data_IF_970072625868
#
_entry.id   IF_970072625868
#
_cell.length_a   1.000
_cell.length_b   1.000
_cell.length_c   1.000
_cell.angle_alpha   90.00
_cell.angle_beta   90.00
_cell.angle_gamma   90.00
#
_symmetry.space_group_name_H-M   'P 1'
#
loop_
_entity.id
_entity.type
_entity.pdbx_description
1 polymer ?
#
# COMPACT_ATOMS: atom_id res chain seq x y z
N UNK A 1 19.57 1.20 -46.97
CA UNK A 1 18.52 0.32 -45.82
C UNK A 1 17.84 1.38 -45.17
N UNK A 2 16.68 1.75 -45.73
CA UNK A 2 15.72 2.48 -44.33
C UNK A 2 15.66 2.44 -43.40
N UNK A 3 16.35 2.10 -41.82
CA UNK A 3 15.31 2.42 -40.70
C UNK A 3 15.16 3.73 -39.92
N UNK A 4 13.63 4.12 -40.43
CA UNK A 4 13.14 5.47 -39.66
C UNK A 4 12.87 4.63 -38.52
N UNK A 5 13.66 5.02 -37.66
CA UNK A 5 13.48 4.59 -35.97
C UNK A 5 12.29 5.96 -35.56
N UNK A 6 11.62 5.96 -35.74
CA UNK A 6 10.08 6.79 -35.43
C UNK A 6 10.03 7.32 -33.93
N UNK A 7 10.65 8.72 -33.70
CA UNK A 7 10.49 9.29 -32.22
C UNK A 7 8.84 9.01 -31.79
N UNK A 8 8.56 7.80 -31.27
CA UNK A 8 6.79 8.05 -30.48
C UNK A 8 7.25 9.22 -29.30
N UNK A 9 7.21 10.19 -29.32
CA UNK A 9 6.96 11.69 -28.39
C UNK A 9 6.19 10.75 -27.30
N UNK A 10 6.43 10.47 -26.18
CA UNK A 10 5.93 10.85 -24.76
C UNK A 10 5.06 11.81 -24.44
N UNK A 11 3.89 12.24 -24.75
CA UNK A 11 2.98 13.44 -24.21
C UNK A 11 2.07 12.60 -23.40
N UNK A 12 1.86 12.88 -22.32
CA UNK A 12 0.99 13.27 -21.16
C UNK A 12 0.62 11.41 -20.04
N UNK A 13 1.63 12.22 -18.83
CA UNK A 13 1.26 11.60 -17.74
C UNK A 13 0.82 12.63 -16.56
N UNK A 14 0.71 13.83 -16.49
CA UNK A 14 0.40 15.25 -16.09
C UNK A 14 -0.77 14.61 -15.03
N UNK A 15 -1.63 14.03 -15.72
CA UNK A 15 -3.20 13.88 -14.33
C UNK A 15 -3.25 12.64 -13.96
N UNK A 16 -1.60 11.58 -13.57
CA UNK A 16 -1.67 10.45 -13.05
C UNK A 16 -1.44 10.68 -12.05
N UNK A 17 -0.61 11.81 -12.10
CA UNK A 17 -0.27 11.99 -10.30
C UNK A 17 -0.28 12.60 -9.12
N UNK A 18 -1.45 13.81 -9.90
CA UNK A 18 -2.36 14.43 -9.24
C UNK A 18 -3.64 13.60 -8.62
N UNK A 19 -4.11 12.42 -9.15
CA UNK A 19 -4.89 11.53 -8.99
C UNK A 19 -4.40 11.09 -7.43
N UNK A 20 -2.94 10.49 -7.76
CA UNK A 20 -2.19 9.63 -6.52
C UNK A 20 -2.16 10.45 -5.66
N UNK A 21 -1.87 11.45 -5.41
CA UNK A 21 -1.03 12.39 -4.44
C UNK A 21 -2.54 12.60 -3.20
N UNK A 22 -3.80 13.16 -3.85
CA UNK A 22 -4.95 12.81 -3.32
C UNK A 22 -5.60 11.93 -2.76
N UNK A 23 -5.49 10.75 -3.41
CA UNK A 23 -5.24 8.99 -2.64
C UNK A 23 -4.51 8.87 -1.75
N UNK A 24 -3.35 9.33 -1.65
CA UNK A 24 -1.86 9.23 -0.79
C UNK A 24 -2.90 10.13 0.38
N UNK A 25 -3.02 11.74 0.09
CA UNK A 25 -3.56 12.34 1.15
C UNK A 25 -4.36 11.79 2.06
N UNK A 26 -5.32 11.72 1.50
CA UNK A 26 -6.66 11.02 2.09
C UNK A 26 -6.47 9.85 3.13
N UNK A 27 -5.34 8.47 2.40
CA UNK A 27 -4.85 7.50 3.10
C UNK A 27 -3.99 7.97 4.63
N UNK A 28 -3.01 8.99 4.31
CA UNK A 28 -2.76 9.46 5.34
C UNK A 28 -3.10 10.37 6.32
N UNK A 29 -4.20 10.62 6.23
CA UNK A 29 -5.48 11.61 6.76
C UNK A 29 -6.05 10.49 7.95
N UNK A 30 -6.40 9.18 7.04
CA UNK A 30 -7.23 8.58 7.82
C UNK A 30 -6.45 7.70 8.65
N UNK A 31 -5.04 7.61 8.83
CA UNK A 31 -4.13 6.66 9.28
C UNK A 31 -4.19 7.32 10.74
N UNK A 32 -3.81 9.21 10.39
CA UNK A 32 -3.69 9.82 11.41
C UNK A 32 -5.32 9.78 12.54
N UNK A 33 -6.37 10.02 11.60
CA UNK A 33 -7.30 10.15 12.38
C UNK A 33 -7.97 8.75 13.36
N UNK A 34 -7.78 8.07 12.60
CA UNK A 34 -8.24 6.25 13.04
C UNK A 34 -6.87 5.07 12.87
N UNK A 35 -6.15 5.74 13.98
CA UNK A 35 -4.28 4.89 13.98
C UNK A 35 -5.11 3.90 14.66
N UNK A 36 -4.41 2.26 14.28
CA UNK A 36 -4.22 1.49 14.37
C UNK A 36 -3.38 0.72 14.94
N UNK A 37 -3.29 -0.34 15.96
CA UNK A 37 -2.00 -1.15 16.28
C UNK A 37 -0.98 -2.00 15.79
N UNK A 38 0.33 -1.63 16.04
CA UNK A 38 1.44 -2.81 15.74
C UNK A 38 2.28 -1.53 14.38
N UNK A 39 1.81 -0.17 14.11
CA UNK A 39 2.45 0.37 13.15
C UNK A 39 2.42 2.04 13.22
N UNK A 40 3.20 2.75 12.91
CA UNK A 40 3.13 4.12 12.78
C UNK A 40 3.42 4.39 10.99
N UNK A 41 2.90 5.56 10.70
CA UNK A 41 3.31 6.31 9.45
C UNK A 41 3.93 7.66 9.58
N UNK A 42 4.95 7.87 8.61
CA UNK A 42 5.16 9.52 8.39
C UNK A 42 5.73 9.26 6.94
N UNK A 43 4.56 10.40 6.16
CA UNK A 43 4.76 10.59 4.79
C UNK A 43 6.23 11.84 4.70
N UNK A 44 7.28 11.47 3.82
CA UNK A 44 8.08 12.19 3.42
C UNK A 44 7.65 13.31 2.91
N UNK A 45 7.91 14.84 3.62
CA UNK A 45 7.60 16.07 3.85
C UNK A 45 8.29 16.58 2.05
N UNK A 46 9.00 15.95 1.63
CA UNK A 46 9.64 16.46 0.36
C UNK A 46 8.76 15.76 -1.02
N UNK A 47 8.48 14.51 -0.68
CA UNK A 47 8.33 13.23 -1.88
C UNK A 47 6.81 12.58 -0.95
N UNK A 48 5.20 12.91 -1.51
CA UNK A 48 4.42 11.96 -0.76
C UNK A 48 4.41 10.80 -1.25
N UNK A 49 5.38 10.08 -2.35
CA UNK A 49 5.23 9.18 -2.87
C UNK A 49 6.56 8.27 -1.81
N UNK A 50 7.07 8.71 -0.69
CA UNK A 50 7.68 8.17 -0.16
C UNK A 50 7.57 8.07 1.23
N UNK A 51 7.20 6.97 1.83
CA UNK A 51 6.51 7.11 3.44
C UNK A 51 7.48 5.99 4.18
N UNK A 52 7.88 6.71 5.50
CA UNK A 52 8.71 5.45 6.40
C UNK A 52 7.26 4.82 7.73
N UNK A 53 7.75 4.13 7.49
CA UNK A 53 6.92 3.26 8.62
C UNK A 53 7.64 2.34 9.66
N UNK A 54 7.17 2.41 11.18
CA UNK A 54 7.68 1.39 11.79
C UNK A 54 6.51 0.58 12.46
N UNK A 55 7.02 -0.40 12.28
CA UNK A 55 6.23 -1.68 12.62
C UNK A 55 6.83 -2.62 14.03
N UNK A 56 5.58 -2.78 14.62
CA UNK A 56 5.96 -3.37 16.23
C UNK A 56 5.71 -4.53 16.45
N UNK A 57 6.47 -5.89 16.73
CA UNK A 57 6.31 -6.76 17.07
C UNK A 57 5.06 -7.37 17.83
N UNK A 58 4.09 -8.01 17.48
CA UNK A 58 2.96 -8.01 18.05
C UNK A 58 3.62 -9.20 19.37
N UNK A 59 2.89 -8.57 20.62
CA UNK A 59 2.75 -9.62 21.54
C UNK A 59 2.56 -11.50 21.22
N UNK A 60 3.20 -12.38 21.80
CA UNK A 60 3.12 -13.49 22.06
C UNK A 60 3.56 -14.17 20.64
N UNK A 61 4.07 -13.39 19.88
CA UNK A 61 5.21 -14.07 18.69
C UNK A 61 6.83 -13.99 18.93
N UNK A 62 7.25 -14.64 18.05
CA UNK A 62 8.54 -14.51 17.79
C UNK A 62 9.48 -13.03 17.78
N UNK A 63 8.72 -11.89 17.51
CA UNK A 63 9.05 -10.76 16.75
C UNK A 63 8.81 -9.59 18.01
N UNK A 64 7.89 -9.97 19.33
CA UNK A 64 7.35 -9.95 20.55
C UNK A 64 8.57 -8.52 20.76
N UNK A 65 8.13 -7.18 21.02
CA UNK A 65 9.29 -6.24 21.01
C UNK A 65 10.28 -5.54 20.14
N UNK A 66 10.16 -5.66 18.71
CA UNK A 66 10.81 -5.70 17.92
C UNK A 66 10.04 -4.40 17.26
N UNK A 67 11.27 -3.48 16.78
CA UNK A 67 11.02 -2.20 16.57
C UNK A 67 11.39 -2.22 14.67
N UNK A 68 10.37 -2.83 13.42
CA UNK A 68 11.28 -3.00 12.26
C UNK A 68 10.96 -1.77 11.43
N UNK A 69 12.21 -1.19 11.14
CA UNK A 69 11.21 0.30 9.92
C UNK A 69 11.37 -0.25 8.89
N UNK A 70 10.79 0.29 7.64
CA UNK A 70 10.23 0.01 6.09
C UNK A 70 9.98 1.67 5.88
N UNK A 71 10.57 1.42 4.52
CA UNK A 71 9.70 2.35 3.47
C UNK A 71 8.65 1.80 2.40
N UNK A 72 8.14 2.85 2.23
CA UNK A 72 7.08 2.54 0.98
C UNK A 72 7.15 3.57 0.28
N UNK A 73 7.17 2.81 -0.85
CA UNK A 73 7.38 3.49 -2.56
C UNK A 73 6.15 3.19 -2.96
N UNK A 74 5.50 4.82 -3.23
CA UNK A 74 4.56 4.36 -4.36
C UNK A 74 4.66 4.82 -5.86
N UNK A 75 3.57 3.83 -6.64
CA UNK A 75 4.10 4.67 -7.84
C UNK A 75 3.06 5.41 -8.26
N UNK A 76 3.45 6.26 -9.57
CA UNK A 76 2.57 7.60 -10.11
C UNK A 76 1.17 7.05 -10.30
N UNK A 77 1.00 5.89 -10.33
CA UNK A 77 -0.34 5.92 -10.82
C UNK A 77 -1.42 4.78 -9.93
N UNK A 78 -0.98 4.92 -8.24
CA UNK A 78 -1.42 4.68 -7.24
C UNK A 78 -2.81 5.01 -7.39
N UNK A 79 -4.03 4.26 -7.04
CA UNK A 79 -4.17 3.17 -6.00
C UNK A 79 -3.93 1.84 -7.41
N UNK A 80 -3.88 2.19 -8.55
CA UNK A 80 -3.95 1.25 -9.85
C UNK A 80 -2.88 0.06 -9.87
N UNK A 81 -1.49 0.64 -8.63
CA UNK A 81 -0.46 -0.65 -8.97
C UNK A 81 -0.06 -0.43 -7.27
N UNK A 82 0.33 -1.28 -6.61
CA UNK A 82 0.35 -1.40 -5.48
C UNK A 82 2.31 -0.88 -4.83
N UNK A 83 1.98 -0.14 -3.46
CA UNK A 83 3.43 0.29 -3.28
C UNK A 83 4.42 -1.17 -3.63
N UNK A 84 5.59 -0.43 -3.05
CA UNK A 84 6.88 -1.37 -3.00
C UNK A 84 7.11 -1.19 -1.25
N UNK A 85 7.44 -2.62 -0.31
CA UNK A 85 8.17 -2.32 0.80
C UNK A 85 9.16 -3.01 0.89
N UNK A 86 10.25 -2.22 1.58
CA UNK A 86 11.52 -2.72 2.11
C UNK A 86 11.67 -2.11 2.92
N UNK A 87 12.39 -3.02 4.01
CA UNK A 87 12.38 -3.02 5.52
C UNK A 87 13.83 -2.73 5.45
N UNK A 88 14.56 -1.17 5.92
CA UNK A 88 15.71 -0.55 6.52
C UNK A 88 16.35 -0.96 7.43
N UNK A 89 15.75 -1.68 8.22
CA UNK A 89 16.77 -2.68 9.49
C UNK A 89 16.73 -4.03 9.08
N UNK A 90 17.78 -5.05 9.08
CA UNK A 90 17.38 -6.29 9.07
C UNK A 90 15.89 -7.24 9.47
N UNK A 91 16.26 -8.08 8.91
CA UNK A 91 14.71 -8.70 9.14
C UNK A 91 14.65 -10.10 8.59
N UNK A 92 15.13 -11.81 9.56
CA UNK A 92 14.92 -12.62 9.11
C UNK A 92 13.57 -13.11 9.06
N UNK A 93 13.39 -13.48 7.74
CA UNK A 93 11.79 -14.01 7.68
C UNK A 93 11.58 -14.75 6.16
N UNK A 94 10.93 -15.25 6.16
CA UNK A 94 10.77 -16.30 4.72
C UNK A 94 9.95 -15.28 3.77
N UNK A 95 9.41 -14.35 3.83
CA UNK A 95 8.99 -13.61 3.09
C UNK A 95 9.60 -11.87 2.65
N UNK A 96 10.75 -11.73 3.67
CA UNK A 96 12.07 -10.66 3.23
C UNK A 96 13.04 -11.08 2.42
N UNK A 97 13.53 -10.83 1.36
CA UNK A 97 15.08 -10.69 0.91
C UNK A 97 16.12 -10.11 1.55
N UNK A 98 16.94 -10.50 1.49
CA UNK A 98 18.16 -10.21 1.78
C UNK A 98 18.53 -8.71 1.85
N UNK A 99 18.73 -8.06 1.01
CA UNK A 99 18.13 -6.98 0.81
C UNK A 99 17.39 -5.71 1.19
N UNK A 100 16.35 -6.74 2.15
CA UNK A 100 14.71 -6.29 3.00
C UNK A 100 13.49 -5.84 2.53
N UNK A 101 13.41 -6.47 0.29
CA UNK A 101 12.79 -5.94 0.27
C UNK A 101 11.42 -7.14 0.63
N UNK A 102 10.29 -6.66 0.75
CA UNK A 102 9.06 -7.70 1.27
C UNK A 102 8.34 -8.21 0.22
N UNK A 103 8.56 -9.67 0.33
CA UNK A 103 7.56 -10.75 -0.95
C UNK A 103 6.14 -10.65 -0.84
N UNK A 104 5.20 -10.41 -0.52
CA UNK A 104 3.35 -10.71 -0.79
C UNK A 104 2.94 -10.62 -1.41
N UNK A 105 1.85 -11.46 -1.91
CA UNK A 105 0.49 -11.08 -2.66
C UNK A 105 0.12 -9.90 -2.76
N UNK A 106 -0.50 -9.38 -1.83
CA UNK A 106 -1.33 -7.99 -1.75
C UNK A 106 -0.60 -6.65 -2.77
N UNK A 107 0.68 -7.21 -2.53
CA UNK A 107 2.09 -6.21 -3.29
C UNK A 107 2.06 -6.42 -5.10
N UNK A 108 1.61 -7.61 -5.18
CA UNK A 108 1.57 -8.45 -6.51
C UNK A 108 1.03 -7.28 -7.47
N UNK A 109 1.45 -7.17 -8.76
CA UNK A 109 0.37 -6.33 -9.61
C UNK A 109 -0.91 -7.67 -10.09
N UNK A 110 -1.88 -6.78 -10.32
CA UNK A 110 -3.25 -7.45 -10.65
C UNK A 110 -3.19 -8.16 -12.05
N UNK A 111 -1.77 -8.84 -12.58
CA UNK A 111 -1.68 -9.20 -13.54
C UNK A 111 -1.95 -10.92 -13.40
N UNK A 112 -3.00 -11.95 -14.51
CA UNK A 112 -3.40 -12.64 -14.45
C UNK A 112 -1.86 -13.69 -14.47
N UNK A 113 -1.78 -14.45 -13.57
CA UNK A 113 0.06 -15.29 -13.82
C UNK A 113 -0.83 -16.44 -13.07
N UNK A 114 -1.05 -17.32 -14.12
CA UNK A 114 -1.38 -19.08 -13.64
C UNK A 114 -0.08 -19.78 -13.47
N UNK A 115 0.66 -19.33 -13.32
CA UNK A 115 1.91 -20.41 -13.26
C UNK A 115 2.38 -19.79 -11.68
N UNK A 116 1.86 -18.50 -10.99
CA UNK A 116 2.28 -18.46 -9.39
C UNK A 116 1.22 -19.25 -8.56
N UNK A 117 0.30 -19.51 -8.43
CA UNK A 117 -0.46 -20.24 -7.66
C UNK A 117 -1.05 -19.41 -6.83
N UNK A 118 -1.37 -17.97 -6.91
CA UNK A 118 -1.79 -16.92 -5.91
C UNK A 118 -3.45 -16.87 -6.39
N UNK A 119 -4.17 -16.54 -5.68
CA UNK A 119 -5.73 -16.38 -6.38
C UNK A 119 -5.29 -14.67 -6.58
N UNK A 120 -6.35 -14.61 -8.01
CA UNK A 120 -6.42 -13.18 -8.21
C UNK A 120 -6.38 -12.19 -7.00
N UNK A 121 -7.70 -12.54 -6.31
CA UNK A 121 -7.97 -11.97 -5.44
C UNK A 121 -7.28 -11.56 -3.94
N UNK A 122 -6.42 -12.46 -4.24
CA UNK A 122 -5.31 -12.23 -2.90
C UNK A 122 -4.33 -11.23 -3.29
N UNK A 123 -3.91 -11.00 -4.76
CA UNK A 123 -3.25 -9.83 -5.46
C UNK A 123 -3.74 -8.73 -4.97
N UNK A 124 -3.31 -7.57 -5.49
CA UNK A 124 -2.88 -6.02 -5.53
C UNK A 124 -4.65 -5.57 -6.31
N UNK A 125 -5.41 -5.05 -5.72
CA UNK A 125 -6.41 -4.04 -6.26
C UNK A 125 -6.84 -2.66 -5.66
N UNK A 126 -7.14 -1.61 -6.50
CA UNK A 126 -7.28 -0.87 -6.03
C UNK A 126 -8.32 -0.28 -4.64
N UNK A 127 -9.16 -1.44 -4.43
CA UNK A 127 -9.84 -1.41 -2.97
C UNK A 127 -9.00 -1.49 -1.72
N UNK A 128 -7.87 -2.05 -2.01
CA UNK A 128 -6.88 -2.08 -0.88
C UNK A 128 -6.03 -0.28 -0.81
N UNK A 129 -5.67 -0.42 0.31
CA UNK A 129 -4.89 0.76 0.71
C UNK A 129 -3.69 0.39 1.94
N UNK A 130 -3.25 1.51 2.47
CA UNK A 130 -2.04 1.37 3.04
C UNK A 130 -2.01 0.90 4.64
N UNK A 131 -3.25 0.56 5.06
CA UNK A 131 -3.75 0.14 6.20
C UNK A 131 -3.76 -1.29 6.06
N UNK A 132 -4.38 -1.59 5.04
CA UNK A 132 -5.00 -3.26 4.63
C UNK A 132 -3.20 -3.60 4.02
N UNK A 133 -2.72 -3.30 3.62
CA UNK A 133 -1.18 -3.81 3.54
C UNK A 133 -0.39 -4.12 4.49
N UNK A 134 -0.11 -2.95 5.66
CA UNK A 134 0.63 -3.08 6.92
C UNK A 134 0.09 -4.00 8.06
N UNK A 135 -1.48 -4.22 7.83
CA UNK A 135 -2.25 -5.15 8.57
C UNK A 135 -2.00 -6.55 8.06
N UNK A 136 -1.62 -6.81 6.91
CA UNK A 136 -0.78 -7.98 5.91
C UNK A 136 0.24 -8.34 6.74
N UNK A 137 1.26 -7.43 6.45
CA UNK A 137 2.78 -7.52 6.98
C UNK A 137 2.68 -7.79 8.37
N UNK A 138 2.01 -7.17 9.67
CA UNK A 138 1.73 -7.62 10.67
C UNK A 138 1.55 -9.19 10.87
N UNK A 139 0.43 -9.67 10.20
CA UNK A 139 -0.18 -10.83 10.16
C UNK A 139 1.14 -12.01 10.09
N UNK A 140 1.85 -11.55 8.54
CA UNK A 140 2.74 -12.20 8.45
C UNK A 140 4.15 -12.81 8.75
N UNK A 141 4.14 -11.52 9.41
CA UNK A 141 5.57 -11.69 10.63
C UNK A 141 5.44 -12.80 11.50
N UNK A 142 4.01 -13.23 11.88
CA UNK A 142 3.78 -14.41 12.49
C UNK A 142 3.47 -15.74 11.82
N UNK A 143 3.08 -15.53 10.97
CA UNK A 143 2.51 -16.60 10.10
C UNK A 143 3.33 -16.11 8.83
N UNK A 144 4.22 -16.64 8.43
CA UNK A 144 5.13 -16.51 7.44
C UNK A 144 4.51 -17.06 6.40
N UNK A 145 4.52 -16.89 4.97
CA UNK A 145 4.44 -18.24 3.81
C UNK A 145 5.38 -18.45 3.11
N UNK A 146 5.47 -19.75 3.38
CA UNK A 146 6.30 -20.80 2.98
C UNK A 146 6.47 -21.44 1.73
N UNK A 147 5.24 -21.26 1.34
CA UNK A 147 5.15 -21.83 -0.32
C UNK A 147 6.19 -21.21 -1.40
N UNK A 148 6.13 -20.13 -1.23
CA UNK A 148 7.19 -19.10 -2.32
C UNK A 148 7.98 -18.38 -1.11
N UNK A 149 8.90 -18.59 -0.96
CA UNK A 149 9.98 -17.80 0.43
C UNK A 149 10.33 -16.96 -0.85
N UNK A 150 10.58 -15.81 -0.20
CA UNK A 150 12.10 -15.06 -0.53
C UNK A 150 13.35 -15.09 -0.32
N UNK A 151 12.93 -15.67 1.19
CA UNK A 151 14.53 -16.04 2.18
C UNK A 151 14.19 -17.54 1.96
N UNK A 152 14.84 -18.62 1.62
CA UNK A 152 14.37 -20.11 1.43
C UNK A 152 15.68 -20.66 2.95
N UNK A 153 16.31 -20.14 2.92
CA UNK A 153 17.12 -20.45 4.30
C UNK A 153 16.14 -20.14 6.04
N UNK A 154 15.27 -19.34 5.63
CA UNK A 154 14.67 -18.86 6.97
C UNK A 154 13.06 -19.59 6.82
N UNK A 155 13.10 -19.91 5.54
CA UNK A 155 11.93 -20.42 5.23
C UNK A 155 11.99 -22.20 5.93
N UNK A 156 12.83 -22.83 5.48
CA UNK A 156 13.37 -24.09 5.96
C UNK A 156 13.55 -24.27 7.39
N UNK A 157 14.23 -23.22 7.97
CA UNK A 157 14.37 -23.04 9.51
C UNK A 157 12.82 -22.52 10.16
N UNK A 158 12.17 -21.83 9.59
CA UNK A 158 10.76 -21.74 10.13
C UNK A 158 9.67 -22.64 10.31
N UNK A 159 10.14 -23.80 8.94
CA UNK A 159 9.16 -25.22 9.21
C UNK A 159 9.65 -25.84 9.97
N UNK A 160 11.04 -26.67 10.16
CA UNK A 160 11.87 -27.00 11.26
C UNK A 160 11.13 -26.49 12.50
N UNK A 161 11.39 -25.42 12.95
CA UNK A 161 10.95 -24.58 14.32
C UNK A 161 9.56 -25.50 14.96
N UNK A 162 8.85 -24.91 13.68
CA UNK A 162 7.01 -24.95 13.55
C UNK A 162 6.92 -26.56 13.84
N UNK A 163 7.46 -27.61 13.12
CA UNK A 163 6.94 -29.48 13.00
C UNK A 163 7.69 -29.52 14.71
N UNK A 164 8.60 -28.81 14.91
CA UNK A 164 9.14 -29.20 16.15
C UNK A 164 8.50 -29.00 17.83
N UNK A 165 7.42 -28.07 17.40
CA UNK A 165 6.76 -27.27 18.39
C UNK A 165 8.06 -26.45 19.47
N UNK A 166 8.87 -25.64 18.45
CA UNK A 166 10.10 -24.93 19.20
C UNK A 166 11.07 -25.71 19.63
N UNK A 167 11.35 -27.11 19.80
CA UNK A 167 12.38 -27.30 20.43
C UNK A 167 13.71 -27.07 19.61
N UNK A 168 13.30 -27.10 17.92
CA UNK A 168 14.64 -26.32 17.05
C UNK A 168 14.50 -25.35 16.96
N UNK A 169 15.24 -24.46 17.71
CA UNK A 169 14.97 -23.16 18.41
C UNK A 169 16.20 -22.38 17.14
N UNK A 170 16.55 -22.47 15.92
CA UNK A 170 17.63 -21.80 15.04
C UNK A 170 16.89 -20.71 14.62
N UNK A 171 15.58 -21.13 14.01
CA UNK A 171 14.80 -19.92 13.32
C UNK A 171 14.46 -18.82 14.73
N UNK A 172 14.35 -19.05 15.77
CA UNK A 172 13.97 -17.95 16.90
C UNK A 172 14.83 -17.31 17.41
N UNK A 173 15.98 -18.23 17.71
CA UNK A 173 17.37 -17.73 17.82
C UNK A 173 18.04 -16.50 17.31
N UNK A 174 17.57 -16.42 16.24
CA UNK A 174 18.06 -15.71 14.94
C UNK A 174 16.89 -14.53 14.94
N UNK A 175 15.75 -14.77 15.06
CA UNK A 175 14.29 -13.36 14.85
C UNK A 175 15.18 -12.49 16.40
N UNK A 176 15.15 -13.25 17.95
CA UNK A 176 14.79 -12.70 18.58
C UNK A 176 16.43 -11.83 18.93
N UNK A 177 17.48 -12.63 18.22
CA UNK A 177 19.09 -11.43 17.89
C UNK A 177 18.34 -10.05 17.50
N UNK A 178 17.65 -10.08 16.05
CA UNK A 178 17.16 -8.92 15.60
C UNK A 178 16.26 -7.94 16.55
N UNK A 179 15.33 -8.72 16.96
CA UNK A 179 14.72 -8.25 18.04
C UNK A 179 15.49 -7.12 18.96
N UNK A 180 16.17 -7.81 19.55
CA UNK A 180 17.74 -7.15 20.27
C UNK A 180 18.05 -6.00 19.19
N UNK A 181 18.58 -6.30 18.54
CA UNK A 181 19.15 -5.13 17.48
C UNK A 181 18.32 -4.34 16.94
N UNK A 182 17.12 -4.44 17.22
CA UNK A 182 16.01 -3.18 16.66
C UNK A 182 15.51 -2.53 18.13
N UNK A 183 16.23 -3.16 18.72
CA UNK A 183 15.53 -1.86 20.01
C UNK A 183 16.50 -0.75 20.16
N UNK A 184 18.00 -1.12 19.59
CA UNK A 184 18.51 -0.13 20.01
C UNK A 184 18.62 0.82 18.45
N UNK A 185 18.05 0.42 17.51
CA UNK A 185 17.86 1.20 16.52
C UNK A 185 16.28 2.29 17.30
N UNK A 186 14.92 1.72 17.91
CA UNK A 186 14.05 2.57 18.55
C UNK A 186 14.77 3.37 19.46
N UNK A 187 16.13 3.06 20.34
CA UNK A 187 16.28 4.12 21.38
C UNK A 187 17.14 5.03 20.48
N UNK A 188 17.72 4.99 19.26
CA UNK A 188 18.32 5.66 18.64
C UNK A 188 17.18 6.77 17.58
N UNK A 189 15.96 6.30 17.20
CA UNK A 189 14.95 7.18 17.42
C UNK A 189 13.86 7.97 17.95
N UNK A 190 14.05 7.43 19.37
CA UNK A 190 13.59 7.58 20.32
C UNK A 190 12.63 7.69 20.66
N UNK A 191 11.79 5.89 19.82
CA UNK A 191 10.38 5.69 19.71
C UNK A 191 10.51 4.26 21.06
N UNK A 192 9.69 4.25 21.86
CA UNK A 192 8.99 3.78 22.97
C UNK A 192 8.73 2.32 21.92
N UNK A 193 9.08 1.08 22.36
CA UNK A 193 8.59 0.30 21.54
C UNK A 193 7.42 -0.70 22.77
N UNK A 194 6.32 -0.87 21.96
CA UNK A 194 5.66 -1.73 23.26
C UNK A 194 5.75 -3.28 23.50
N UNK A 195 5.67 -3.68 25.04
CA UNK A 195 6.37 -5.02 25.18
C UNK A 195 5.12 -5.77 25.44
N UNK A 196 3.91 -5.07 25.93
CA UNK A 196 3.12 -5.87 26.55
C UNK A 196 1.52 -5.61 25.76
N UNK A 197 0.59 -6.61 25.81
CA UNK A 197 -0.16 -6.85 25.12
C UNK A 197 -1.19 -4.99 25.27
N UNK A 198 -1.20 -4.51 26.71
CA UNK A 198 -1.56 -3.39 27.02
C UNK A 198 -0.80 -2.23 26.73
N UNK A 199 0.12 -1.93 26.43
CA UNK A 199 0.74 -1.40 25.37
C UNK A 199 0.56 -0.96 23.88
N UNK A 200 0.64 -2.46 23.35
CA UNK A 200 0.31 -3.01 22.00
C UNK A 200 -0.86 -2.37 21.21
N UNK A 201 -2.19 -2.70 22.33
CA UNK A 201 -3.28 -2.20 22.17
C UNK A 201 -3.94 -0.90 22.16
N UNK A 202 -4.40 -0.14 21.26
CA UNK A 202 -5.32 1.13 21.30
C UNK A 202 -6.28 1.14 22.38
N UNK A 203 -6.24 2.03 23.51
CA UNK A 203 -7.21 2.08 24.39
C UNK A 203 -8.13 2.71 23.28
N UNK A 204 -9.37 2.35 23.45
CA UNK A 204 -10.63 2.97 22.56
C UNK A 204 -10.73 3.38 23.98
N UNK A 205 -11.50 4.63 24.09
CA UNK A 205 -12.19 5.12 24.79
C UNK A 205 -13.39 4.78 24.64
N UNK A 206 -14.52 4.06 25.61
CA UNK A 206 -16.13 4.41 25.52
C UNK A 206 -16.80 5.11 25.29
N UNK A 207 -16.86 5.05 23.77
CA UNK A 207 -17.85 6.28 23.45
C UNK A 207 -19.18 6.38 23.98
N UNK A 208 -19.20 7.94 24.62
CA UNK A 208 -20.54 8.14 25.14
C UNK A 208 -22.06 7.81 24.34
N UNK A 209 -22.71 7.14 24.83
CA UNK A 209 -24.08 6.96 23.83
C UNK A 209 -24.94 8.40 23.48
N UNK A 210 -24.10 9.69 23.92
CA UNK A 210 -24.61 10.39 23.05
C UNK A 210 -24.30 10.67 21.61
N UNK A 211 -25.29 10.61 20.97
CA UNK A 211 -25.21 11.32 19.29
C UNK A 211 -24.80 10.46 18.82
N UNK A 212 -25.01 9.38 18.43
CA UNK A 212 -25.25 8.35 16.81
C UNK A 212 -26.42 9.35 16.05
N UNK A 213 -26.16 10.64 16.17
CA UNK A 213 -26.41 11.61 14.66
C UNK A 213 -25.34 11.38 13.43
N UNK A 214 -25.44 9.83 12.98
CA UNK A 214 -24.64 10.17 11.70
C UNK A 214 -24.91 11.06 10.78
N UNK A 215 -24.32 12.43 10.81
CA UNK A 215 -24.03 13.27 9.78
C UNK A 215 -23.41 13.23 8.94
N UNK A 216 -24.05 12.69 7.71
CA UNK A 216 -23.42 12.21 6.24
C UNK A 216 -23.54 13.28 5.82
N UNK A 217 -22.06 14.29 6.70
CA UNK A 217 -21.37 15.19 5.68
C UNK A 217 -21.17 14.98 4.46
N UNK A 218 -22.75 15.14 3.59
CA UNK A 218 -22.71 14.96 1.73
C UNK A 218 -21.97 16.34 1.96
N UNK A 219 -21.34 17.25 1.95
CA UNK A 219 -20.66 18.48 1.43
C UNK A 219 -19.35 18.46 0.51
N UNK A 220 -19.09 17.78 -0.15
CA UNK A 220 -17.85 18.52 -1.47
C UNK A 220 -18.65 18.08 -2.70
N UNK A 221 -18.92 18.97 -3.63
CA UNK A 221 -19.19 18.88 -5.29
C UNK A 221 -20.27 18.97 -5.87
N UNK A 222 -21.17 19.89 -5.78
CA UNK A 222 -22.53 20.29 -6.31
C UNK A 222 -21.71 20.48 -7.39
N UNK A 223 -21.04 19.76 -8.93
CA UNK A 223 -20.48 20.45 -10.24
C UNK A 223 -21.92 21.68 -10.60
N UNK A 224 -21.58 22.53 -10.39
CA UNK A 224 -21.92 23.72 -11.45
C UNK A 224 -21.80 23.56 -12.72
N UNK A 225 -23.04 22.98 -13.41
CA UNK A 225 -22.98 23.09 -15.26
C UNK A 225 -22.81 24.54 -15.37
N UNK A 226 -22.28 25.55 -15.74
CA UNK A 226 -21.70 26.10 -16.56
C UNK A 226 -22.96 25.94 -17.37
N UNK A 227 -24.20 26.54 -17.54
CA UNK A 227 -24.96 27.11 -18.77
C UNK A 227 -24.36 28.16 -19.62
N UNK A 228 -23.53 27.38 -21.14
CA UNK A 228 -23.22 28.04 -21.99
C UNK A 228 -24.16 28.00 -23.20
N UNK A 229 -24.81 28.68 -22.80
CA UNK A 229 -25.99 28.65 -23.86
C UNK A 229 -25.58 29.10 -25.17
N UNK A 230 -26.59 28.41 -26.06
CA UNK A 230 -27.08 28.65 -27.44
C UNK A 230 -25.97 29.53 -28.49
N UNK A 231 -24.95 29.21 -29.23
CA UNK A 231 -24.92 29.11 -30.44
C UNK A 231 -25.32 28.12 -31.52
N UNK A 232 -26.83 28.09 -31.85
CA UNK A 232 -27.45 27.46 -32.53
C UNK A 232 -27.37 28.02 -34.04
N UNK A 233 -25.81 28.24 -34.81
CA UNK A 233 -25.99 28.03 -36.23
C UNK A 233 -27.05 27.38 -36.90
N UNK A 234 -27.71 28.72 -37.59
CA UNK A 234 -28.73 28.05 -38.41
C UNK A 234 -28.06 27.89 -39.67
N UNK A 235 -28.34 26.47 -40.31
CA UNK A 235 -28.57 25.88 -41.77
C UNK A 235 -29.27 26.78 -42.48
N UNK A 236 -29.27 27.90 -43.17
CA UNK A 236 -29.59 27.84 -44.89
C UNK A 236 -29.27 27.07 -45.49
N UNK A 237 -30.16 25.80 -46.00
CA UNK A 237 -30.40 25.10 -47.43
C UNK A 237 -30.43 26.27 -48.40
N UNK A 238 -29.74 26.77 -49.28
CA UNK A 238 -30.24 27.73 -50.45
C UNK A 238 -30.98 27.17 -51.45
N UNK A 239 -32.41 26.93 -51.17
CA UNK A 239 -33.31 26.42 -52.52
C UNK A 239 -33.50 27.19 -53.65
N UNK A 240 -32.41 27.88 -54.32
CA UNK A 240 -32.94 28.99 -55.37
C UNK A 240 -32.52 27.84 -57.02
N UNK A 241 -33.03 27.22 -57.38
CA UNK A 241 -33.96 27.94 -58.93
C UNK A 241 -32.65 27.90 -60.12
N UNK A 242 -32.47 27.11 -61.06
CA UNK A 242 -32.57 27.05 -62.27
C UNK A 242 -32.21 26.58 -63.59
N UNK A 243 -33.11 25.93 -64.37
CA UNK A 243 -32.32 24.91 -65.30
C UNK A 243 -33.90 24.46 -66.27
N UNK A 244 -34.83 25.25 -66.50
CA UNK A 244 -35.59 24.95 -67.63
C UNK A 244 -34.66 24.57 -68.65
N UNK A 245 -34.50 23.28 -69.66
CA UNK A 245 -33.53 23.04 -70.19
C UNK A 245 -34.65 22.01 -71.74
N UNK A 246 -35.52 22.91 -72.33
CA UNK A 246 -36.45 22.47 -73.37
C UNK A 246 -35.90 21.88 -74.31
N UNK A 247 -35.32 20.73 -75.19
CA UNK A 247 -35.77 20.16 -76.12
C UNK A 247 -35.93 18.63 -76.28
#
# INVERSE_FOLDING_TARGET
>A
MNSASSLMGSQGTSGSCAGAIRALTLELKGLQTSPVEGFTVTANEDNMFVWTVALYGPPGTLYQGGYFKAVLKFPSNYPYAPPSIKFLNKVWHPNVYENGDLCISILHPPVDDPHSGELACERWNPTQNVRTILLSVISLLNEPNTSSPANVDASVMYRKWKESGGKNDEYARLVRKQVEASRLDAEKDGVVVPETLEEYCIKTAPKSNEDCTDGFDLDEDYYDYGDESDDEEEYEENAEDSGQGEN
#
